data_IF_382740703846
#
_entry.id   IF_382740703846
#
_cell.length_a   1.000
_cell.length_b   1.000
_cell.length_c   1.000
_cell.angle_alpha   90.00
_cell.angle_beta   90.00
_cell.angle_gamma   90.00
#
_symmetry.space_group_name_H-M   'P 1'
#
loop_
_entity.id
_entity.type
_entity.pdbx_description
1 polymer ?
#
# COMPACT_ATOMS: atom_id res chain seq x y z
N UNK A 1 -8.41 -10.85 -17.38
CA UNK A 1 -8.72 -9.75 -16.34
C UNK A 1 -7.16 -9.76 -15.33
N UNK A 2 -6.64 -8.62 -15.01
CA UNK A 2 -5.49 -8.61 -14.16
C UNK A 2 -5.58 -8.79 -12.77
N UNK A 3 -4.82 -9.09 -12.53
CA UNK A 3 -4.33 -9.36 -10.43
C UNK A 3 -5.15 -8.47 -10.01
N UNK A 4 -4.61 -7.10 -10.14
CA UNK A 4 -5.38 -5.78 -9.76
C UNK A 4 -7.01 -5.59 -9.32
N UNK A 5 -7.22 -6.08 -10.95
CA UNK A 5 -9.26 -6.37 -10.67
C UNK A 5 -9.86 -7.44 -9.80
N UNK A 6 -8.93 -8.47 -9.62
CA UNK A 6 -9.38 -9.57 -8.80
C UNK A 6 -8.99 -9.39 -7.47
N UNK A 7 -8.31 -8.77 -7.02
CA UNK A 7 -7.77 -8.05 -5.40
C UNK A 7 -8.80 -7.20 -5.47
N UNK A 8 -8.97 -6.11 -6.25
CA UNK A 8 -10.33 -5.20 -5.93
C UNK A 8 -11.42 -6.20 -5.45
N UNK A 9 -11.74 -6.90 -6.58
CA UNK A 9 -13.24 -7.72 -6.25
C UNK A 9 -13.29 -8.13 -5.30
N UNK A 10 -12.81 -8.94 -4.93
CA UNK A 10 -12.05 -9.90 -3.80
C UNK A 10 -12.30 -9.59 -2.30
N UNK A 11 -11.27 -8.21 -2.62
CA UNK A 11 -11.76 -7.57 -1.24
C UNK A 11 -12.46 -6.69 -1.38
N UNK A 12 -13.50 -6.14 -1.90
CA UNK A 12 -14.67 -5.42 -2.32
C UNK A 12 -15.94 -6.19 -1.88
N UNK A 13 -15.86 -7.55 -2.27
CA UNK A 13 -16.85 -8.89 -2.00
C UNK A 13 -16.82 -8.81 -0.55
N UNK A 14 -15.84 -9.20 0.54
CA UNK A 14 -15.50 -9.60 1.49
C UNK A 14 -15.89 -8.38 2.96
N UNK A 15 -15.00 -7.05 2.27
CA UNK A 15 -15.95 -5.68 3.08
C UNK A 15 -17.35 -6.03 3.12
N UNK A 16 -17.95 -6.17 1.70
CA UNK A 16 -19.28 -5.73 2.00
C UNK A 16 -20.14 -6.55 2.81
N UNK A 17 -19.37 -7.76 2.55
CA UNK A 17 -20.33 -8.94 3.57
C UNK A 17 -19.98 -8.92 5.15
N UNK A 18 -18.51 -8.08 5.49
CA UNK A 18 -18.09 -7.59 6.61
C UNK A 18 -18.89 -6.69 7.59
N UNK A 19 -19.70 -5.79 6.62
CA UNK A 19 -20.66 -4.23 6.97
C UNK A 19 -21.83 -4.79 7.83
N UNK A 20 -21.97 -6.31 7.49
CA UNK A 20 -23.47 -6.50 7.73
C UNK A 20 -23.22 -8.16 8.71
N UNK A 21 -21.86 -8.25 8.97
CA UNK A 21 -21.62 -9.84 9.67
C UNK A 21 -20.85 -9.52 10.31
N UNK A 22 -21.04 -9.59 11.53
CA UNK A 22 -20.12 -9.26 13.42
C UNK A 22 -19.06 -10.98 13.43
N UNK A 23 -19.92 -11.61 12.56
CA UNK A 23 -18.67 -12.73 13.01
C UNK A 23 -17.67 -13.07 12.15
N UNK A 24 -17.80 -12.92 10.94
CA UNK A 24 -17.18 -13.12 9.42
C UNK A 24 -16.02 -11.37 9.93
N UNK A 25 -16.54 -10.34 10.46
CA UNK A 25 -15.87 -9.42 10.91
C UNK A 25 -14.74 -9.54 11.43
N UNK A 26 -15.01 -10.53 12.72
CA UNK A 26 -14.36 -10.74 14.24
C UNK A 26 -13.70 -11.95 13.69
N UNK A 27 -13.66 -12.78 13.08
CA UNK A 27 -12.81 -13.74 12.41
C UNK A 27 -11.39 -13.31 11.43
N UNK A 28 -12.31 -12.58 11.04
CA UNK A 28 -10.46 -11.72 9.87
C UNK A 28 -9.94 -11.15 10.16
N UNK A 29 -10.87 -10.07 11.48
CA UNK A 29 -9.77 -8.46 11.94
C UNK A 29 -8.35 -9.37 12.16
N UNK A 30 -7.29 -8.00 12.54
CA UNK A 30 -6.60 -8.89 12.72
C UNK A 30 -6.39 -8.34 14.66
N UNK A 31 -5.79 -9.31 15.09
CA UNK A 31 -6.33 -9.43 16.41
C UNK A 31 -4.91 -10.20 17.13
N UNK A 32 -4.09 -9.22 17.56
CA UNK A 32 -2.63 -10.25 17.84
C UNK A 32 -2.91 -11.20 19.07
N UNK A 33 -3.87 -11.28 20.16
CA UNK A 33 -3.69 -11.96 20.60
C UNK A 33 -4.23 -13.41 19.96
N UNK A 34 -5.11 -13.18 19.07
CA UNK A 34 -5.79 -14.65 18.78
C UNK A 34 -4.47 -15.47 17.42
N UNK A 35 -3.37 -13.98 16.61
CA UNK A 35 -2.00 -14.62 16.25
C UNK A 35 -1.28 -15.20 17.34
N UNK A 36 -1.11 -14.88 18.47
CA UNK A 36 -0.60 -15.55 19.59
C UNK A 36 -1.10 -17.27 19.99
N UNK A 37 -2.53 -16.99 19.26
CA UNK A 37 -2.81 -18.57 19.48
C UNK A 37 -2.88 -19.44 18.24
N UNK A 38 -1.75 -18.93 17.29
CA UNK A 38 -1.61 -19.36 15.67
C UNK A 38 -2.94 -19.23 14.95
N UNK A 39 -3.68 -18.17 15.11
CA UNK A 39 -4.07 -17.54 14.00
C UNK A 39 -3.87 -16.85 12.81
N UNK A 40 -2.73 -17.49 12.26
CA UNK A 40 -1.55 -16.74 11.12
C UNK A 40 -2.27 -16.17 10.08
N UNK A 41 -3.66 -17.18 10.10
CA UNK A 41 -3.92 -16.23 8.58
C UNK A 41 -4.55 -14.70 8.94
N UNK A 42 -4.98 -14.23 10.15
CA UNK A 42 -4.77 -12.72 10.03
C UNK A 42 -4.23 -12.08 9.25
N UNK A 43 -2.66 -12.15 9.77
CA UNK A 43 -1.79 -11.33 8.72
C UNK A 43 -2.24 -10.74 7.42
N UNK A 44 -3.29 -11.87 7.14
CA UNK A 44 -3.57 -11.70 5.91
C UNK A 44 -4.65 -11.57 5.40
N UNK A 45 -6.10 -12.15 6.18
CA UNK A 45 -7.43 -11.71 5.82
C UNK A 45 -7.99 -10.20 6.41
N UNK A 46 -7.18 -9.55 7.37
CA UNK A 46 -7.68 -8.19 7.87
C UNK A 46 -7.49 -7.11 6.47
N UNK A 47 -6.84 -6.94 5.15
CA UNK A 47 -6.91 -6.52 4.31
C UNK A 47 -7.61 -6.89 3.67
N UNK A 48 -8.79 -8.20 3.80
CA UNK A 48 -9.93 -7.61 2.89
C UNK A 48 -11.12 -7.34 3.86
N UNK A 49 -11.07 -6.80 4.75
CA UNK A 49 -11.25 -5.83 5.62
C UNK A 49 -11.51 -4.23 5.81
N UNK A 50 -12.69 -3.84 5.78
CA UNK A 50 -12.73 -2.38 5.79
C UNK A 50 -13.35 -1.78 6.72
N UNK A 51 -13.28 -0.37 7.74
CA UNK A 51 -14.40 -0.09 8.43
C UNK A 51 -15.72 0.68 8.17
N UNK A 52 -15.65 1.18 6.75
CA UNK A 52 -16.93 2.05 5.88
C UNK A 52 -16.77 1.77 4.86
N UNK A 53 -17.42 2.60 3.85
CA UNK A 53 -17.46 2.40 2.88
C UNK A 53 -16.10 3.48 1.63
N UNK A 54 -16.11 4.46 2.65
CA UNK A 54 -14.78 5.57 1.89
C UNK A 54 -13.90 4.69 2.38
N UNK A 55 -13.76 4.18 3.48
CA UNK A 55 -12.26 3.44 3.62
C UNK A 55 -11.95 2.29 2.58
N UNK A 56 -13.07 1.70 2.26
CA UNK A 56 -12.58 0.55 1.21
C UNK A 56 -13.01 1.55 -0.53
N UNK A 57 -13.53 2.14 -0.60
CA UNK A 57 -12.99 3.47 -1.85
C UNK A 57 -12.27 3.65 -1.89
N UNK A 58 -11.31 4.75 -1.28
CA UNK A 58 -10.12 5.04 -1.19
C UNK A 58 -9.00 3.88 -1.13
N UNK A 59 -9.10 2.85 -0.48
CA UNK A 59 -7.97 1.90 -0.83
C UNK A 59 -8.14 1.35 -2.02
N UNK A 60 -9.38 1.10 -2.61
CA UNK A 60 -9.49 0.35 -4.01
C UNK A 60 -9.38 1.12 -5.21
N UNK A 61 -9.60 2.74 -5.25
CA UNK A 61 -9.58 3.37 -5.58
C UNK A 61 -7.74 3.71 -6.24
N UNK A 62 -7.09 3.72 -5.34
CA UNK A 62 -6.09 4.27 -4.68
C UNK A 62 -4.81 2.74 -5.48
N UNK A 63 -5.96 1.52 -5.25
CA UNK A 63 -5.24 -0.32 -6.11
C UNK A 63 -5.37 0.07 -7.27
N UNK A 64 -6.49 0.52 -7.72
CA UNK A 64 -6.79 0.65 -8.96
C UNK A 64 -5.75 1.67 -10.25
N UNK A 65 -5.44 2.52 -9.66
CA UNK A 65 -4.61 3.81 -10.02
C UNK A 65 -3.35 3.52 -10.14
N UNK A 66 -2.83 3.18 -9.37
CA UNK A 66 -1.44 2.53 -8.71
C UNK A 66 -0.98 1.18 -8.91
N UNK A 67 -2.10 0.73 -9.01
CA UNK A 67 -1.77 -1.15 -9.02
C UNK A 67 -1.50 -1.79 -10.35
N UNK A 68 -2.56 -1.24 -11.39
CA UNK A 68 -2.53 -1.69 -12.53
C UNK A 68 -1.51 -0.95 -13.16
N UNK A 69 -0.75 0.14 -12.98
CA UNK A 69 0.47 0.54 -13.35
C UNK A 69 1.30 -0.05 -13.19
N UNK A 70 1.62 -0.82 -11.78
CA UNK A 70 2.85 -1.60 -11.15
C UNK A 70 2.68 -2.80 -12.04
N UNK A 71 1.65 -3.37 -12.02
CA UNK A 71 1.25 -4.77 -12.49
C UNK A 71 1.72 -4.68 -13.94
N UNK A 72 1.45 -3.63 -14.83
CA UNK A 72 1.84 -3.08 -15.81
C UNK A 72 3.38 -3.24 -16.64
N UNK A 73 4.15 -2.20 -14.93
CA UNK A 73 5.68 -2.53 -15.41
C UNK A 73 5.84 -3.67 -14.87
N UNK A 74 5.26 -4.54 -14.59
CA UNK A 74 6.56 -5.91 -13.78
C UNK A 74 6.32 -7.05 -15.18
N UNK A 75 4.44 -7.03 -15.72
CA UNK A 75 4.51 -7.89 -16.49
C UNK A 75 5.31 -7.33 -18.15
N UNK A 76 5.75 -5.94 -18.11
CA UNK A 76 6.50 -5.90 -19.45
C UNK A 76 8.00 -6.11 -19.02
N UNK A 77 7.87 -5.86 -17.67
CA UNK A 77 9.73 -6.25 -17.30
C UNK A 77 9.96 -7.55 -17.24
N UNK A 78 9.24 -8.43 -16.60
CA UNK A 78 9.46 -10.26 -16.75
C UNK A 78 7.97 -10.65 -17.08
N UNK A 79 7.29 -10.51 -18.01
CA UNK A 79 6.57 -11.45 -18.93
C UNK A 79 5.15 -11.68 -18.42
N UNK A 80 4.15 -11.75 -18.84
CA UNK A 80 2.74 -11.87 -18.62
C UNK A 80 2.95 -12.89 -16.80
N UNK A 81 3.44 -13.93 -16.77
CA UNK A 81 3.36 -14.83 -16.00
C UNK A 81 4.09 -14.68 -14.46
N UNK A 82 5.66 -14.16 -14.90
CA UNK A 82 6.24 -13.71 -13.79
C UNK A 82 6.13 -12.31 -13.17
N UNK A 83 5.33 -11.64 -14.30
CA UNK A 83 5.37 -9.96 -13.48
C UNK A 83 4.31 -10.22 -12.98
N UNK A 84 3.08 -10.94 -13.36
CA UNK A 84 1.60 -10.96 -12.46
C UNK A 84 2.12 -11.87 -11.44
N UNK A 85 2.81 -12.99 -10.91
CA UNK A 85 3.20 -13.59 -10.30
C UNK A 85 4.44 -12.39 -9.00
N UNK A 86 4.87 -11.55 -9.28
CA UNK A 86 5.69 -10.61 -8.96
C UNK A 86 4.86 -9.51 -8.24
N UNK A 87 3.85 -9.18 -9.05
CA UNK A 87 2.85 -8.40 -8.56
C UNK A 87 2.43 -8.22 -7.50
N UNK A 88 1.36 -10.19 -7.19
CA UNK A 88 0.73 -10.45 -6.04
C UNK A 88 1.59 -10.54 -5.47
N UNK A 89 2.50 -11.07 -5.34
CA UNK A 89 4.00 -11.65 -4.12
C UNK A 89 4.05 -9.45 -3.32
N UNK A 90 4.18 -9.16 -4.26
CA UNK A 90 4.28 -7.84 -3.43
C UNK A 90 3.00 -7.38 -2.80
N UNK A 91 2.06 -7.72 -3.02
CA UNK A 91 0.44 -6.85 -2.02
C UNK A 91 0.37 -7.82 -1.14
N UNK A 92 0.78 -9.24 -1.47
CA UNK A 92 0.28 -10.29 -0.61
C UNK A 92 1.18 -10.32 0.75
N UNK A 93 2.36 -10.05 -0.09
CA UNK A 93 3.93 -10.28 1.68
C UNK A 93 3.75 -8.70 1.59
N UNK A 94 3.12 -7.45 1.31
CA UNK A 94 2.92 -6.10 1.41
C UNK A 94 1.89 -6.17 2.90
N UNK A 95 0.27 -7.12 2.74
CA UNK A 95 -0.17 -7.15 3.69
C UNK A 95 0.68 -7.32 5.26
N UNK A 96 1.55 -8.68 5.00
CA UNK A 96 2.11 -9.37 6.16
C UNK A 96 3.26 -8.01 6.86
N UNK A 97 4.06 -8.01 6.47
CA UNK A 97 4.98 -6.64 6.63
C UNK A 97 5.08 -5.35 6.88
N UNK A 98 3.82 -5.28 6.54
CA UNK A 98 3.10 -3.86 6.76
C UNK A 98 2.61 -4.11 8.26
N UNK A 99 2.28 -4.97 8.52
CA UNK A 99 1.21 -4.84 10.09
C UNK A 99 2.78 -5.51 11.07
N UNK A 100 3.79 -6.53 10.82
CA UNK A 100 4.47 -7.05 11.51
C UNK A 100 5.35 -5.89 12.85
N UNK A 101 5.43 -4.70 12.61
CA UNK A 101 5.70 -4.09 13.38
C UNK A 101 4.54 -3.62 14.31
N UNK A 102 3.28 -3.03 13.97
CA UNK A 102 2.31 -3.13 14.56
C UNK A 102 2.15 -4.30 15.58
N UNK A 103 2.02 -5.85 15.18
CA UNK A 103 2.12 -7.03 16.08
C UNK A 103 3.22 -6.63 16.56
N UNK A 104 4.21 -6.96 16.91
CA UNK A 104 5.25 -6.49 17.35
C UNK A 104 5.15 -5.84 18.56
N UNK A 105 4.63 -4.48 18.97
CA UNK A 105 3.97 -3.30 19.34
C UNK A 105 3.23 -3.65 20.51
N UNK A 106 1.63 -4.31 20.20
CA UNK A 106 0.64 -4.43 20.04
C UNK A 106 0.10 -6.13 20.67
N UNK A 107 1.26 -6.79 20.24
CA UNK A 107 1.45 -8.04 20.71
C UNK A 107 0.99 -9.04 22.02
N UNK A 108 0.75 -8.19 22.89
CA UNK A 108 -0.07 -8.05 24.57
C UNK A 108 -0.95 -7.16 24.67
N UNK A 109 -1.49 -6.41 23.56
CA UNK A 109 -2.80 -5.48 23.85
C UNK A 109 -3.93 -6.13 23.53
N UNK A 110 -5.01 -6.63 24.64
CA UNK A 110 -6.21 -6.90 24.24
C UNK A 110 -7.35 -6.11 23.66
N UNK A 111 -6.96 -5.11 23.91
CA UNK A 111 -7.81 -3.65 23.44
C UNK A 111 -7.64 -3.95 21.32
N UNK A 112 -6.68 -3.94 21.38
CA UNK A 112 -6.33 -3.78 19.75
C UNK A 112 -6.64 -4.90 18.98
N UNK A 113 -6.87 -3.96 17.62
CA UNK A 113 -7.72 -4.12 16.05
C UNK A 113 -6.95 -3.36 15.56
N UNK A 114 -6.80 -4.37 14.32
CA UNK A 114 -6.55 -3.54 12.74
C UNK A 114 -7.11 -3.89 11.69
N UNK A 115 -7.71 -3.29 10.69
CA UNK A 115 -8.05 -3.46 9.51
C UNK A 115 -8.15 -2.40 8.14
N UNK A 116 -7.46 -3.43 6.68
CA UNK A 116 -7.45 -2.45 5.79
C UNK A 116 -6.44 -3.07 5.35
N UNK A 117 -6.88 -2.59 3.71
CA UNK A 117 -5.94 -2.89 2.76
C UNK A 117 -4.49 -2.40 2.35
N UNK A 118 -4.58 -1.07 3.61
CA UNK A 118 -3.94 0.16 3.17
C UNK A 118 -2.19 -0.09 3.61
N UNK A 119 -2.01 -0.81 4.28
CA UNK A 119 -0.46 -1.51 4.20
C UNK A 119 0.01 -1.94 2.94
N UNK A 120 -0.27 -2.93 2.41
CA UNK A 120 -0.45 -3.47 1.07
C UNK A 120 -0.44 -2.04 -0.44
N UNK A 121 -1.67 -1.45 -0.25
CA UNK A 121 -1.61 -0.43 -0.91
C UNK A 121 -0.69 0.24 -0.92
N UNK A 122 0.14 1.06 0.21
CA UNK A 122 1.68 1.85 0.13
C UNK A 122 2.37 0.93 0.00
N UNK A 123 2.45 0.18 -0.47
CA UNK A 123 3.93 -0.65 -0.40
C UNK A 123 3.32 -0.30 -2.61
N UNK A 124 2.46 -0.82 -3.64
CA UNK A 124 2.10 -0.37 -4.16
C UNK A 124 2.14 1.13 -4.74
N UNK A 125 1.84 2.28 -3.82
CA UNK A 125 2.10 3.50 -4.00
C UNK A 125 3.28 3.91 -4.37
N UNK A 126 4.23 3.04 -3.19
CA UNK A 126 6.02 3.66 -3.40
C UNK A 126 6.22 2.89 -4.71
N UNK A 127 6.46 1.69 -4.64
CA UNK A 127 6.99 1.43 -5.70
C UNK A 127 6.47 2.23 -6.97
N UNK A 128 5.22 2.99 -7.25
CA UNK A 128 4.99 3.36 -8.28
C UNK A 128 5.64 4.75 -8.10
N UNK A 129 5.82 4.96 -7.55
CA UNK A 129 6.94 6.37 -6.57
C UNK A 129 7.87 6.34 -7.10
N UNK A 130 8.62 4.79 -7.05
CA UNK A 130 9.72 4.65 -7.47
C UNK A 130 9.88 4.65 -8.85
N UNK A 131 9.29 4.49 -10.00
CA UNK A 131 9.09 4.13 -11.05
C UNK A 131 8.76 5.55 -11.90
N UNK A 132 7.90 6.09 -11.36
CA UNK A 132 7.00 7.55 -11.97
C UNK A 132 7.35 8.46 -10.88
N UNK A 133 8.91 9.02 -10.73
CA UNK A 133 8.31 10.10 -9.82
C UNK A 133 8.28 11.17 -9.77
N UNK A 134 8.60 11.87 -11.75
CA UNK A 134 7.54 13.11 -11.64
C UNK A 134 6.30 12.94 -12.23
N UNK A 135 6.04 11.82 -12.05
CA UNK A 135 4.08 11.74 -11.97
C UNK A 135 3.52 12.40 -10.84
N UNK A 136 2.73 13.50 -11.37
CA UNK A 136 1.88 14.40 -10.69
C UNK A 136 0.83 13.69 -9.73
N UNK A 137 0.80 13.97 -8.71
CA UNK A 137 -0.16 13.06 -7.40
C UNK A 137 -0.63 14.06 -6.62
N UNK A 138 -2.13 13.75 -6.26
CA UNK A 138 -2.72 14.83 -5.23
C UNK A 138 -3.71 14.36 -4.42
N UNK A 139 -4.20 14.49 -3.74
CA UNK A 139 -5.65 14.51 -2.80
C UNK A 139 -6.36 14.54 -3.50
N UNK A 140 -7.28 13.36 -3.61
CA UNK A 140 -8.98 13.70 -4.32
C UNK A 140 -9.81 15.32 -3.49
N UNK A 141 -10.16 16.02 -4.39
CA UNK A 141 -10.78 17.16 -3.79
C UNK A 141 -9.97 18.20 -3.20
N UNK A 142 -8.29 17.97 -3.36
CA UNK A 142 -7.77 19.36 -3.32
C UNK A 142 -6.86 19.22 -4.45
N UNK A 143 -7.03 20.61 -5.22
CA UNK A 143 -6.57 20.95 -6.51
C UNK A 143 -4.94 20.89 -6.52
N UNK A 144 -4.42 20.54 -5.68
CA UNK A 144 -2.57 20.71 -5.67
C UNK A 144 -1.98 19.39 -5.99
N UNK A 145 -1.40 19.67 -7.13
CA UNK A 145 -0.79 18.32 -7.61
C UNK A 145 0.56 18.25 -7.12
N UNK A 146 1.36 17.62 -6.54
CA UNK A 146 3.05 17.23 -6.65
C UNK A 146 3.21 16.24 -7.38
N UNK A 147 4.87 16.11 -7.75
CA UNK A 147 5.41 15.36 -8.22
C UNK A 147 5.42 13.81 -7.31
N UNK A 148 5.19 13.16 -7.49
CA UNK A 148 5.17 11.74 -6.73
C UNK A 148 6.40 11.35 -5.90
N UNK A 149 7.80 11.86 -6.04
CA UNK A 149 8.50 11.69 -5.05
C UNK A 149 8.26 12.72 -3.84
N UNK A 150 8.05 14.16 -4.38
CA UNK A 150 7.72 15.11 -3.57
C UNK A 150 6.32 14.46 -2.30
N UNK A 151 5.27 13.95 -2.61
CA UNK A 151 4.42 13.47 -2.46
C UNK A 151 4.24 12.56 -1.11
N UNK A 152 5.76 11.59 -2.14
CA UNK A 152 5.74 10.36 -0.95
C UNK A 152 6.33 10.82 -0.03
N UNK A 153 7.28 11.86 -0.10
CA UNK A 153 8.32 12.89 1.35
C UNK A 153 7.06 12.92 2.52
N UNK A 154 6.32 13.86 1.77
CA UNK A 154 5.27 14.56 2.80
C UNK A 154 4.27 13.34 3.53
N UNK A 155 3.81 12.77 2.54
CA UNK A 155 3.20 11.33 2.84
C UNK A 155 4.03 11.15 4.13
N UNK A 156 5.19 10.53 4.47
CA UNK A 156 5.98 9.77 5.07
C UNK A 156 6.02 10.56 6.43
N UNK A 157 6.69 11.58 6.19
CA UNK A 157 6.56 12.56 7.30
C UNK A 157 5.14 13.10 7.90
N UNK A 158 3.63 12.91 7.13
CA UNK A 158 2.85 13.21 7.86
C UNK A 158 2.44 11.90 8.41
N UNK A 159 2.89 10.85 8.25
CA UNK A 159 2.45 9.41 8.50
C UNK A 159 3.51 9.13 9.89
N UNK A 160 4.54 9.49 9.51
CA UNK A 160 5.07 9.69 11.11
C UNK A 160 4.81 10.65 12.43
N UNK A 161 3.92 11.34 11.84
CA UNK A 161 4.05 12.79 12.72
C UNK A 161 2.59 12.31 13.22
N UNK A 162 1.72 11.74 12.85
CA UNK A 162 0.46 11.14 13.31
C UNK A 162 0.76 9.91 13.96
N UNK A 163 1.64 9.11 13.64
CA UNK A 163 1.83 7.37 14.29
C UNK A 163 2.04 8.12 15.69
N UNK A 164 2.84 9.25 15.42
CA UNK A 164 4.02 9.90 17.59
C UNK A 164 2.72 10.00 17.99
N UNK A 165 1.90 11.23 17.48
CA UNK A 165 0.54 11.86 18.19
C UNK A 165 -0.30 10.42 18.64
N UNK A 166 -0.40 9.75 17.97
CA UNK A 166 -1.76 8.28 18.41
C UNK A 166 -3.03 9.07 17.54
N UNK A 167 -2.82 9.66 16.87
CA UNK A 167 -4.22 10.82 16.21
C UNK A 167 -5.18 9.16 15.22
N UNK A 168 -6.05 9.70 15.90
CA UNK A 168 -6.91 8.72 14.70
C UNK A 168 -7.32 7.33 14.78
N UNK A 169 -7.46 6.55 14.03
CA UNK A 169 -7.57 5.21 14.38
C UNK A 169 -6.88 4.23 13.58
N UNK A 170 -6.24 5.14 12.22
CA UNK A 170 -5.71 4.56 11.10
C UNK A 170 -4.16 4.17 11.76
N UNK A 171 -3.80 2.77 10.95
CA UNK A 171 -2.27 2.23 11.45
C UNK A 171 -1.12 2.84 10.65
N UNK A 172 -0.78 4.58 10.69
CA UNK A 172 -0.03 5.21 10.31
C UNK A 172 1.53 4.02 10.09
N UNK A 173 1.97 3.46 11.02
CA UNK A 173 3.22 2.37 11.09
C UNK A 173 2.94 1.27 9.73
N UNK A 174 2.04 1.09 9.69
CA UNK A 174 1.59 -0.13 8.77
C UNK A 174 1.81 0.84 7.52
N UNK A 175 1.70 1.79 7.22
CA UNK A 175 1.52 2.92 5.86
C UNK A 175 3.04 3.01 5.53
N UNK A 176 3.52 3.09 6.68
CA UNK A 176 5.13 3.20 6.56
C UNK A 176 6.03 2.46 6.21
N UNK A 177 6.01 1.33 7.44
CA UNK A 177 6.62 0.01 6.80
C UNK A 177 5.88 -0.74 5.12
N UNK A 178 4.75 -0.51 5.07
CA UNK A 178 3.80 -0.96 3.65
C UNK A 178 4.94 0.08 2.42
N UNK A 179 4.78 0.82 2.64
CA UNK A 179 5.78 1.75 1.94
C UNK A 179 7.54 1.47 1.17
N UNK A 180 8.00 1.46 2.56
CA UNK A 180 9.36 0.96 3.01
C UNK A 180 9.67 -0.20 2.20
N UNK A 181 8.81 -1.00 2.07
CA UNK A 181 8.51 -2.90 2.30
C UNK A 181 8.36 -2.80 0.47
N UNK A 182 7.86 -1.73 -0.28
CA UNK A 182 7.29 -1.82 -1.68
C UNK A 182 8.57 -1.55 -2.10
N UNK A 183 9.32 -0.26 -2.09
CA UNK A 183 10.44 0.55 -2.71
C UNK A 183 11.93 -1.10 -2.74
N UNK A 184 11.85 -1.35 -1.21
CA UNK A 184 12.54 -2.36 -1.21
C UNK A 184 12.57 -3.87 -1.97
N UNK A 185 11.19 -4.29 -2.23
CA UNK A 185 10.84 -4.97 -2.96
C UNK A 185 11.15 -4.79 -4.53
N UNK A 186 10.80 -3.83 -4.70
CA UNK A 186 11.07 -3.24 -6.34
C UNK A 186 12.65 -3.48 -6.46
N UNK A 187 13.32 -2.45 -5.90
CA UNK A 187 14.54 -2.62 -5.48
C UNK A 187 15.51 -3.94 -6.08
N UNK A 188 15.24 -4.66 -5.28
CA UNK A 188 15.74 -6.51 -5.10
C UNK A 188 15.08 -7.40 -6.36
N UNK A 189 13.63 -7.36 -6.88
CA UNK A 189 13.60 -7.95 -8.17
C UNK A 189 14.42 -7.40 -9.18
N UNK A 190 14.61 -6.11 -9.56
CA UNK A 190 15.27 -5.46 -10.57
C UNK A 190 16.52 -5.19 -10.51
N UNK A 191 17.42 -5.59 -9.42
CA UNK A 191 18.62 -5.57 -8.80
C UNK A 191 18.91 -7.30 -8.77
N UNK A 192 18.28 -8.06 -9.10
CA UNK A 192 18.41 -9.68 -8.37
C UNK A 192 18.11 -9.88 -9.76
N UNK A 193 17.07 -10.12 -10.32
CA UNK A 193 16.56 -10.53 -11.60
C UNK A 193 16.78 -9.94 -13.22
N UNK A 194 17.38 -8.52 -13.29
CA UNK A 194 17.26 -7.74 -13.85
C UNK A 194 19.11 -7.02 -14.07
N UNK A 195 19.67 -6.81 -13.01
CA UNK A 195 20.98 -6.06 -13.07
C UNK A 195 20.42 -4.59 -13.07
N UNK A 196 18.94 -4.10 -12.87
CA UNK A 196 19.11 -2.87 -13.00
C UNK A 196 18.81 -1.92 -12.00
N UNK A 197 19.75 -1.54 -11.38
CA UNK A 197 19.86 -0.50 -10.24
C UNK A 197 18.58 0.80 -10.06
N UNK A 198 17.40 -0.04 -9.87
CA UNK A 198 16.30 1.11 -9.94
C UNK A 198 16.34 2.14 -9.20
N UNK A 199 17.57 2.41 -7.96
CA UNK A 199 17.75 3.69 -7.65
C UNK A 199 17.77 4.91 -8.26
N UNK A 200 19.02 4.06 -8.92
CA UNK A 200 20.07 5.24 -10.04
C UNK A 200 19.08 5.40 -10.86
N UNK A 201 18.21 4.73 -11.70
CA UNK A 201 17.12 5.26 -12.56
C UNK A 201 16.18 5.83 -12.02
N UNK A 202 15.71 5.70 -10.66
CA UNK A 202 14.80 6.99 -9.84
C UNK A 202 15.41 8.28 -9.90
N UNK A 203 16.31 8.48 -9.92
CA UNK A 203 17.43 9.54 -9.56
C UNK A 203 17.39 10.18 -11.00
N UNK A 204 17.90 9.51 -12.15
CA UNK A 204 17.95 10.42 -13.34
C UNK A 204 16.37 10.61 -13.99
N UNK A 205 15.77 10.35 -13.49
CA UNK A 205 13.96 10.62 -13.82
C UNK A 205 13.48 11.93 -13.10
N UNK A 206 13.77 12.01 -11.98
CA UNK A 206 14.18 13.61 -11.57
C UNK A 206 14.83 14.61 -12.07
N UNK A 207 13.93 15.20 -12.80
CA UNK A 207 14.40 16.78 -13.67
C UNK A 207 13.46 17.76 -13.42
N UNK A 208 14.37 18.71 -12.68
CA UNK A 208 13.10 19.77 -12.33
C UNK A 208 14.47 21.02 -12.76
N UNK A 209 13.07 21.84 -13.81
CA UNK A 209 13.72 23.04 -14.36
C UNK A 209 12.75 24.12 -14.12
N UNK A 210 12.21 24.16 -13.23
CA UNK A 210 11.45 25.46 -12.90
C UNK A 210 10.22 24.98 -11.84
N UNK A 211 9.75 25.63 -11.43
CA UNK A 211 8.59 25.96 -9.97
C UNK A 211 7.41 24.72 -10.20
N UNK A 212 7.10 25.11 -11.79
CA UNK A 212 5.99 24.54 -12.57
C UNK A 212 5.95 22.74 -12.43
N UNK A 213 7.32 22.05 -11.99
CA UNK A 213 7.76 20.89 -11.99
C UNK A 213 7.90 20.54 -10.79
N UNK A 214 7.51 21.00 -10.12
CA UNK A 214 6.66 21.17 -8.22
C UNK A 214 5.66 20.82 -7.74
N UNK A 215 4.71 22.25 -9.04
CA UNK A 215 3.36 22.24 -8.15
C UNK A 215 2.43 22.34 -9.22
N UNK A 216 1.39 21.59 -9.40
CA UNK A 216 0.36 22.18 -10.50
C UNK A 216 -0.93 22.27 -9.63
N UNK A 217 -1.64 23.16 -10.26
CA UNK A 217 -3.24 23.97 -9.59
C UNK A 217 -4.46 23.83 -10.38
N UNK A 218 -5.51 23.29 -10.28
CA UNK A 218 -6.12 23.06 -10.62
C UNK A 218 -6.86 21.70 -11.06
N UNK A 219 -7.59 21.35 -11.98
CA UNK A 219 -8.12 19.95 -12.20
C UNK A 219 -8.37 19.89 -13.78
#
# INVERSE_FOLDING_TARGET
MTATIIIIAVTSIVSFMAFNNSTLLHRFIFYPPAVKRKEYYRFFTYGLLHADLGHLFFNMFALYLFGTAIEGVLVYAFGQAQGTLLYVAMYVLGLLVSILPTYIKEKDSPAYRSLGASGAVSAVVFAYILIYPMNFMGIVFIPIFLPAFLFGIIYVVVSFYLDKNQSGNINHLAHITGGVFGVVFMFLIFSMLKGINIFNYFIQQIQISSWQDLVKFGY
#
